data_IF_580169189642
#
_entry.id   IF_580169189642
#
_cell.length_a   1.000
_cell.length_b   1.000
_cell.length_c   1.000
_cell.angle_alpha   90.00
_cell.angle_beta   90.00
_cell.angle_gamma   90.00
#
_symmetry.space_group_name_H-M   'P 1'
#
loop_
_entity.id
_entity.type
_entity.pdbx_description
1 polymer ?
#
# COMPACT_ATOMS: atom_id res chain seq x y z
N UNK A 1 -28.16 36.07 -43.25
CA UNK A 1 -26.63 35.64 -42.86
C UNK A 1 -26.85 34.88 -41.80
N UNK A 2 -26.90 33.49 -41.78
CA UNK A 2 -26.77 32.44 -40.60
C UNK A 2 -25.79 32.22 -39.95
N UNK A 3 -25.69 32.34 -38.61
CA UNK A 3 -24.60 32.13 -37.43
C UNK A 3 -25.13 30.62 -37.74
N UNK A 4 -23.28 30.27 -37.85
CA UNK A 4 -22.47 29.15 -37.35
C UNK A 4 -23.01 28.33 -36.34
N UNK A 5 -23.86 26.77 -37.03
CA UNK A 5 -23.88 25.84 -36.35
C UNK A 5 -22.25 24.85 -36.53
N UNK A 6 -21.37 25.43 -35.87
CA UNK A 6 -20.13 24.87 -35.15
C UNK A 6 -19.99 25.07 -34.17
N UNK A 7 -20.10 24.08 -33.39
CA UNK A 7 -19.38 23.56 -31.86
C UNK A 7 -19.77 23.28 -31.05
N UNK A 8 -20.73 22.41 -31.35
CA UNK A 8 -21.74 21.71 -31.15
C UNK A 8 -21.20 19.71 -30.48
N UNK A 9 -19.19 19.47 -30.79
CA UNK A 9 -19.12 18.01 -31.38
C UNK A 9 -17.57 18.51 -30.33
N UNK A 10 -17.39 18.78 -29.82
CA UNK A 10 -15.86 18.32 -28.52
C UNK A 10 -16.76 18.16 -27.26
N UNK A 11 -17.39 17.00 -26.79
CA UNK A 11 -16.48 15.89 -25.77
C UNK A 11 -17.60 14.78 -25.38
N UNK A 12 -17.61 14.00 -26.57
CA UNK A 12 -17.29 12.66 -26.46
C UNK A 12 -16.22 12.57 -25.54
N UNK A 13 -16.36 12.49 -23.77
CA UNK A 13 -15.33 11.78 -22.99
C UNK A 13 -15.42 10.75 -23.29
N UNK A 14 -14.17 10.07 -24.49
CA UNK A 14 -14.34 8.75 -24.15
C UNK A 14 -13.73 8.31 -23.16
N UNK A 15 -14.48 7.69 -21.84
CA UNK A 15 -14.48 7.00 -21.06
C UNK A 15 -14.48 5.62 -21.60
N UNK A 16 -12.80 5.01 -21.20
CA UNK A 16 -12.53 3.99 -21.76
C UNK A 16 -13.13 3.07 -20.88
N UNK A 17 -13.99 2.22 -21.34
CA UNK A 17 -15.02 0.99 -20.61
C UNK A 17 -13.83 -0.10 -20.50
N UNK A 18 -13.58 -0.42 -18.92
CA UNK A 18 -13.15 -1.61 -18.95
C UNK A 18 -13.39 -2.70 -20.10
N UNK A 19 -12.39 -3.31 -20.68
CA UNK A 19 -12.30 -4.05 -21.20
C UNK A 19 -12.54 -5.61 -20.17
N UNK A 20 -13.44 -6.42 -21.18
CA UNK A 20 -14.32 -7.17 -20.46
C UNK A 20 -13.11 -8.04 -19.33
N UNK A 21 -12.14 -8.54 -19.95
CA UNK A 21 -10.58 -9.40 -19.25
C UNK A 21 -9.99 -8.83 -18.41
N UNK A 22 -10.09 -6.84 -18.04
CA UNK A 22 -9.81 -6.11 -17.25
C UNK A 22 -10.58 -6.24 -15.67
N UNK A 23 -12.17 -6.01 -16.19
CA UNK A 23 -12.97 -5.92 -14.88
C UNK A 23 -12.94 -7.88 -14.28
N UNK A 24 -12.87 -8.80 -15.09
CA UNK A 24 -12.53 -10.20 -14.79
C UNK A 24 -11.34 -10.00 -13.65
N UNK A 25 -9.76 -9.75 -14.18
CA UNK A 25 -9.35 -9.32 -13.20
C UNK A 25 -9.06 -8.67 -12.26
N UNK A 26 -9.61 -7.27 -12.26
CA UNK A 26 -9.98 -7.12 -10.98
C UNK A 26 -10.78 -7.78 -10.25
N UNK A 27 -11.92 -7.96 -10.31
CA UNK A 27 -12.85 -8.82 -9.59
C UNK A 27 -11.46 -9.68 -8.73
N UNK A 28 -10.97 -10.58 -9.18
CA UNK A 28 -10.01 -11.69 -8.64
C UNK A 28 -9.02 -10.47 -7.89
N UNK A 29 -8.55 -9.97 -8.34
CA UNK A 29 -7.46 -9.25 -7.14
C UNK A 29 -8.38 -8.81 -5.92
N UNK A 30 -9.41 -8.37 -6.40
CA UNK A 30 -10.41 -7.93 -5.14
C UNK A 30 -10.43 -8.59 -4.13
N UNK A 31 -10.89 -9.78 -4.53
CA UNK A 31 -11.54 -10.75 -4.06
C UNK A 31 -10.25 -11.71 -3.55
N UNK A 32 -9.13 -11.45 -3.90
CA UNK A 32 -7.84 -12.58 -3.34
C UNK A 32 -7.52 -11.14 -2.17
N UNK A 33 -7.44 -10.02 -2.40
CA UNK A 33 -6.86 -9.08 -1.61
C UNK A 33 -7.72 -8.86 -0.37
N UNK A 34 -9.12 -9.43 -0.48
CA UNK A 34 -10.35 -8.93 0.29
C UNK A 34 -10.52 -10.09 1.41
N UNK A 35 -10.15 -11.24 0.86
CA UNK A 35 -9.82 -12.53 1.72
C UNK A 35 -8.41 -12.21 2.70
N UNK A 36 -7.34 -12.16 1.89
CA UNK A 36 -6.53 -11.87 2.81
C UNK A 36 -6.30 -10.45 4.13
N UNK A 37 -7.11 -9.90 3.55
CA UNK A 37 -7.26 -8.67 4.71
C UNK A 37 -8.37 -9.26 6.03
N UNK A 38 -8.97 -9.90 5.43
CA UNK A 38 -10.26 -10.96 6.72
C UNK A 38 -9.37 -11.31 7.79
N UNK A 39 -8.44 -12.63 7.12
CA UNK A 39 -7.18 -13.53 7.65
C UNK A 39 -6.39 -12.42 8.87
N UNK A 40 -5.62 -11.50 7.82
CA UNK A 40 -4.81 -10.73 8.35
C UNK A 40 -5.65 -9.70 10.08
N UNK A 41 -6.92 -9.32 9.65
CA UNK A 41 -7.50 -8.71 11.02
C UNK A 41 -7.69 -9.70 12.16
N UNK A 42 -8.28 -11.38 11.55
CA UNK A 42 -8.38 -11.60 12.25
C UNK A 42 -6.80 -12.64 13.20
N UNK A 43 -5.60 -12.48 12.16
CA UNK A 43 -4.74 -12.62 13.25
C UNK A 43 -3.65 -11.83 13.95
N UNK A 44 -4.11 -10.58 13.51
CA UNK A 44 -4.05 -9.25 14.71
C UNK A 44 -5.02 -9.59 15.76
N UNK A 45 -5.94 -9.67 16.19
CA UNK A 45 -6.70 -10.02 16.62
C UNK A 45 -6.18 -10.87 17.62
N UNK A 46 -6.16 -12.59 16.95
CA UNK A 46 -5.38 -13.34 17.66
C UNK A 46 -3.95 -13.41 18.58
N UNK A 47 -3.19 -12.45 18.14
CA UNK A 47 -2.38 -12.22 18.60
C UNK A 47 -2.25 -11.09 19.92
N UNK A 48 -3.27 -9.98 19.70
CA UNK A 48 -3.57 -9.32 20.68
C UNK A 48 -4.44 -9.70 21.83
N UNK A 49 -4.88 -11.11 21.56
CA UNK A 49 -5.73 -11.54 22.81
C UNK A 49 -4.24 -12.87 23.31
N UNK A 50 -3.27 -13.15 22.72
CA UNK A 50 -2.55 -14.10 23.43
C UNK A 50 -1.43 -13.55 24.05
N UNK A 51 -1.22 -12.56 24.93
CA UNK A 51 -0.44 -12.27 25.25
C UNK A 51 1.01 -11.54 24.50
N UNK A 52 1.39 -10.73 23.33
CA UNK A 52 2.21 -10.57 22.94
C UNK A 52 3.68 -10.10 23.49
N UNK A 53 3.36 -9.19 24.40
CA UNK A 53 4.24 -8.76 25.05
C UNK A 53 5.55 -9.24 25.49
N UNK A 54 5.94 -11.06 25.58
CA UNK A 54 6.59 -11.73 25.45
C UNK A 54 7.72 -10.78 24.18
N UNK A 55 9.02 -10.30 24.88
CA UNK A 55 9.92 -9.72 24.13
C UNK A 55 10.11 -10.45 22.43
N UNK A 56 10.20 -11.81 22.81
CA UNK A 56 10.48 -12.72 21.29
C UNK A 56 9.23 -12.95 20.11
N UNK A 57 8.05 -12.38 20.24
CA UNK A 57 6.86 -12.11 19.44
C UNK A 57 7.31 -10.78 18.88
N UNK A 58 6.93 -9.89 19.28
CA UNK A 58 6.91 -8.61 19.01
C UNK A 58 7.38 -8.08 17.54
N UNK A 59 8.64 -8.31 17.23
CA UNK A 59 9.29 -8.33 15.77
C UNK A 59 8.09 -8.91 14.44
N UNK A 60 8.29 -10.35 14.71
CA UNK A 60 7.15 -11.19 13.62
C UNK A 60 6.15 -10.22 13.77
N UNK A 61 5.26 -9.89 14.86
CA UNK A 61 3.97 -9.10 14.68
C UNK A 61 4.60 -8.02 13.90
N UNK A 62 5.00 -7.05 14.20
CA UNK A 62 5.43 -5.54 13.72
C UNK A 62 5.42 -6.12 11.85
N UNK A 63 6.15 -7.44 11.62
CA UNK A 63 6.18 -7.28 10.09
C UNK A 63 4.91 -7.56 9.36
N UNK A 64 4.45 -8.76 10.17
CA UNK A 64 2.81 -9.31 9.57
C UNK A 64 1.65 -7.97 9.89
N UNK A 65 1.99 -7.39 10.88
CA UNK A 65 0.72 -6.11 10.34
C UNK A 65 1.74 -5.27 9.86
N UNK A 66 2.68 -4.46 9.32
CA UNK A 66 2.58 -3.39 8.60
C UNK A 66 2.45 -4.15 7.09
N UNK A 67 2.78 -5.82 6.97
CA UNK A 67 2.25 -6.29 5.34
C UNK A 67 0.73 -6.71 5.29
N UNK A 68 -0.44 -6.98 6.29
CA UNK A 68 -1.19 -6.46 5.89
C UNK A 68 -2.21 -5.07 6.12
N UNK A 69 -1.58 -4.47 6.54
CA UNK A 69 -1.99 -2.45 6.31
C UNK A 69 -1.64 -2.49 4.65
N UNK A 70 -0.28 -2.97 4.15
CA UNK A 70 0.12 -2.67 2.95
C UNK A 70 -1.24 -3.37 1.96
N UNK A 71 -1.65 -4.40 2.58
CA UNK A 71 -2.40 -5.67 1.97
C UNK A 71 -3.58 -4.51 1.47
N UNK A 72 -4.21 -4.13 2.42
CA UNK A 72 -5.48 -3.58 3.00
C UNK A 72 -5.72 -2.28 2.01
N UNK A 73 -4.42 -1.23 2.50
CA UNK A 73 -4.63 0.03 1.76
C UNK A 73 -4.84 -0.17 0.06
N UNK A 74 -3.86 -1.71 -0.81
CA UNK A 74 -4.60 -2.15 -2.05
C UNK A 74 -5.66 -2.39 -2.35
N UNK A 75 -6.21 -3.35 -0.94
CA UNK A 75 -7.67 -3.52 -1.37
C UNK A 75 -8.34 -2.32 -1.63
N UNK A 76 -8.39 -1.22 -0.77
CA UNK A 76 -9.34 -0.31 -0.55
C UNK A 76 -8.82 0.41 -1.86
N UNK A 77 -8.18 0.36 -2.08
CA UNK A 77 -7.09 1.25 -3.89
C UNK A 77 -8.07 0.28 -4.99
N UNK A 78 -8.18 -0.75 -4.95
CA UNK A 78 -9.05 -1.76 -5.73
C UNK A 78 -10.54 -1.74 -5.73
N UNK A 79 -11.02 -1.59 -4.48
CA UNK A 79 -12.40 -1.08 -4.42
C UNK A 79 -12.57 -0.04 -5.02
N UNK A 80 -11.90 1.06 -4.92
CA UNK A 80 -12.59 2.33 -5.41
C UNK A 80 -12.18 2.71 -6.67
N UNK A 81 -11.33 1.58 -7.52
CA UNK A 81 -11.09 1.89 -8.97
C UNK A 81 -12.32 0.53 -9.18
N UNK A 82 -13.12 -0.18 -8.89
CA UNK A 82 -14.20 -1.25 -9.15
C UNK A 82 -15.27 -0.17 -9.50
N UNK A 83 -15.73 0.68 -8.18
CA UNK A 83 -16.59 1.56 -7.90
C UNK A 83 -16.64 2.83 -9.21
N UNK A 84 -15.56 3.38 -9.43
CA UNK A 84 -14.87 4.38 -10.01
C UNK A 84 -14.94 4.45 -12.27
N UNK A 85 -14.70 2.62 -12.03
CA UNK A 85 -14.46 2.26 -13.65
C UNK A 85 -12.98 2.95 -14.19
N UNK A 86 -12.71 3.80 -13.67
CA UNK A 86 -11.35 4.85 -13.75
C UNK A 86 -9.82 3.70 -13.42
N UNK A 87 -9.03 3.02 -14.71
CA UNK A 87 -7.73 2.56 -14.05
C UNK A 87 -7.13 3.42 -13.00
N UNK A 88 -6.73 4.60 -13.72
CA UNK A 88 -6.25 5.26 -12.96
C UNK A 88 -6.53 6.81 -12.31
N UNK A 89 -6.73 6.00 -11.02
CA UNK A 89 -6.94 7.06 -10.41
C UNK A 89 -6.52 7.87 -9.38
N UNK A 90 -6.66 8.60 -8.75
CA UNK A 90 -6.14 9.21 -7.73
C UNK A 90 -5.92 8.59 -6.47
N UNK A 91 -6.64 7.79 -6.53
CA UNK A 91 -6.58 6.50 -5.62
C UNK A 91 -5.87 5.60 -5.31
N UNK A 92 -5.25 4.75 -6.56
CA UNK A 92 -3.85 4.36 -6.83
C UNK A 92 -2.81 5.00 -6.27
N UNK A 93 -2.66 6.01 -6.95
CA UNK A 93 -1.50 6.80 -6.68
C UNK A 93 -1.43 7.24 -4.55
N UNK A 94 -2.40 7.59 -4.40
CA UNK A 94 -2.80 7.82 -2.88
C UNK A 94 -2.07 6.67 -2.22
N UNK A 95 -2.64 5.23 -2.67
CA UNK A 95 -2.58 3.83 -1.86
C UNK A 95 -0.83 3.46 -2.39
N UNK A 96 -0.05 3.83 -3.13
CA UNK A 96 1.59 3.93 -3.71
C UNK A 96 2.09 4.80 -2.95
N UNK A 97 1.82 6.13 -2.65
CA UNK A 97 1.98 7.03 -1.30
C UNK A 97 2.01 5.87 0.08
N UNK A 98 1.00 5.98 0.43
CA UNK A 98 0.33 5.34 1.64
C UNK A 98 1.32 4.02 2.12
N UNK A 99 1.60 3.00 1.17
CA UNK A 99 2.48 1.97 1.47
C UNK A 99 3.86 2.70 1.74
N UNK A 100 4.65 3.55 0.84
CA UNK A 100 5.63 4.58 1.21
C UNK A 100 5.88 5.02 2.63
N UNK A 101 4.85 5.83 2.82
CA UNK A 101 5.25 6.06 4.16
C UNK A 101 4.79 4.76 4.91
N UNK A 102 3.96 3.66 5.35
CA UNK A 102 4.27 2.46 5.93
C UNK A 102 5.89 2.69 6.38
N UNK A 103 6.31 1.38 4.70
CA UNK A 103 7.89 1.52 5.08
C UNK A 103 8.60 2.60 5.71
N UNK A 104 8.41 4.03 4.73
CA UNK A 104 9.33 4.95 6.01
C UNK A 104 9.08 4.81 7.52
N UNK A 105 7.79 4.93 7.80
CA UNK A 105 7.66 4.59 9.51
C UNK A 105 8.26 3.05 9.80
N UNK A 106 8.13 2.09 9.24
CA UNK A 106 8.87 0.83 9.86
C UNK A 106 9.96 0.84 9.96
N UNK A 107 11.04 1.93 8.99
CA UNK A 107 12.81 2.05 9.00
C UNK A 107 13.14 2.65 10.61
N UNK A 108 12.59 3.37 11.00
CA UNK A 108 12.22 4.16 12.05
C UNK A 108 11.97 3.38 13.53
N UNK A 109 10.70 2.59 13.36
CA UNK A 109 10.02 1.49 14.41
C UNK A 109 11.09 0.66 14.71
N UNK A 110 11.33 -0.07 13.23
CA UNK A 110 11.28 -1.43 13.77
C UNK A 110 12.69 -1.77 14.58
N UNK A 111 14.11 -0.80 14.77
CA UNK A 111 15.13 -1.17 14.86
C UNK A 111 14.95 -0.86 16.37
N UNK A 112 13.80 -0.35 16.97
CA UNK A 112 13.67 -0.44 18.50
C UNK A 112 12.59 -1.29 18.88
N UNK A 113 12.30 -2.28 18.24
CA UNK A 113 11.79 -3.23 18.76
C UNK A 113 12.76 -5.13 19.45
N UNK A 114 12.56 -4.70 20.72
CA UNK A 114 13.34 -6.40 20.98
C UNK A 114 13.32 -7.38 20.14
N UNK A 115 14.54 -8.00 20.19
CA UNK A 115 15.02 -9.04 19.24
C UNK A 115 15.02 -8.10 17.45
N UNK A 116 15.12 -7.11 17.10
CA UNK A 116 15.37 -6.52 16.36
C UNK A 116 16.89 -6.86 15.37
N UNK A 117 17.16 -7.64 14.57
CA UNK A 117 18.58 -7.94 13.26
C UNK A 117 17.93 -7.82 12.40
N UNK A 118 19.60 -6.43 12.00
CA UNK A 118 19.36 -5.74 10.62
C UNK A 118 19.55 -6.90 9.79
N UNK A 119 18.81 -6.87 8.87
CA UNK A 119 18.53 -8.07 7.41
C UNK A 119 20.00 -7.19 6.32
N UNK A 120 20.35 -6.18 6.53
CA UNK A 120 20.74 -5.49 5.26
C UNK A 120 21.80 -4.66 5.74
N UNK A 121 21.92 -3.09 5.07
CA UNK A 121 22.53 -2.03 5.72
C UNK A 121 21.76 -1.51 6.40
N UNK A 122 22.68 -0.70 7.87
CA UNK A 122 22.45 -0.16 8.55
C UNK A 122 22.53 1.52 8.27
N UNK A 123 21.68 2.34 8.65
CA UNK A 123 22.12 3.57 8.72
C UNK A 123 22.48 4.52 10.03
N UNK A 124 23.39 4.87 10.42
CA UNK A 124 23.30 5.61 12.00
C UNK A 124 23.68 4.12 12.63
N UNK A 125 24.42 3.11 12.54
CA UNK A 125 24.43 2.05 13.60
C UNK A 125 25.58 2.90 14.45
N UNK A 126 25.27 3.04 16.24
CA UNK A 126 26.31 3.03 17.00
C UNK A 126 26.45 2.14 17.82
N UNK A 127 26.99 1.14 17.81
CA UNK A 127 27.80 -0.06 18.81
C UNK A 127 26.47 -1.05 18.50
N UNK A 128 25.55 -0.77 19.67
CA UNK A 128 24.43 -2.12 19.10
C UNK A 128 22.88 -1.66 18.87
N UNK A 129 23.44 -0.12 19.07
CA UNK A 129 22.13 0.27 18.22
C UNK A 129 22.25 0.39 17.25
N UNK A 130 21.21 0.48 16.03
CA UNK A 130 20.97 0.86 14.99
C UNK A 130 19.15 1.63 15.24
N UNK A 131 19.74 2.82 14.53
CA UNK A 131 18.73 4.29 14.29
C UNK A 131 17.59 4.02 13.45
N UNK A 132 18.15 3.06 12.05
CA UNK A 132 17.23 3.65 11.37
C UNK A 132 17.40 1.98 10.04
N UNK A 133 16.40 1.57 9.42
CA UNK A 133 16.77 0.24 9.05
C UNK A 133 16.75 0.79 7.45
N UNK A 134 17.63 0.26 7.05
CA UNK A 134 18.00 1.16 5.39
C UNK A 134 17.66 0.26 4.55
N UNK A 135 17.00 -0.90 4.66
CA UNK A 135 16.41 -1.38 3.75
C UNK A 135 14.86 -1.18 3.65
N UNK A 136 14.27 -0.65 4.73
CA UNK A 136 13.00 -0.64 4.51
C UNK A 136 12.79 1.21 4.24
N UNK A 137 13.93 2.05 4.79
CA UNK A 137 13.93 2.90 3.86
C UNK A 137 14.51 3.57 2.35
N UNK A 138 14.74 2.58 1.58
CA UNK A 138 15.18 2.69 1.05
C UNK A 138 13.48 2.62 0.45
N UNK A 139 13.33 1.54 0.58
CA UNK A 139 12.15 0.81 -0.32
C UNK A 139 11.02 1.86 -0.25
N UNK A 140 10.72 2.43 1.16
CA UNK A 140 10.10 3.74 1.32
C UNK A 140 9.91 4.96 0.38
N UNK A 141 11.48 5.55 0.42
CA UNK A 141 11.46 6.49 -0.55
C UNK A 141 11.49 5.77 -2.37
N UNK A 142 11.79 4.50 -2.72
CA UNK A 142 11.43 4.25 -4.06
C UNK A 142 9.69 4.32 -4.23
N UNK A 143 9.31 3.77 -3.75
CA UNK A 143 7.61 3.40 -3.60
C UNK A 143 7.38 5.27 -3.63
N UNK A 144 7.42 5.92 -2.73
CA UNK A 144 7.33 7.61 -3.26
C UNK A 144 7.34 7.85 -4.38
N UNK A 145 8.74 7.55 -4.38
CA UNK A 145 8.78 8.63 -6.04
C UNK A 145 8.16 7.90 -6.76
N UNK A 146 8.33 6.10 -7.44
CA UNK A 146 6.83 5.75 -7.70
C UNK A 146 5.82 6.34 -7.69
N UNK A 147 5.23 6.90 -6.30
CA UNK A 147 3.84 7.22 -6.64
C UNK A 147 4.17 8.87 -6.93
N UNK A 148 4.51 9.37 -7.03
CA UNK A 148 4.79 10.54 -7.96
C UNK A 148 4.91 10.71 -9.41
N UNK A 149 5.46 9.50 -9.78
CA UNK A 149 5.66 9.70 -11.25
C UNK A 149 4.75 8.94 -11.95
N UNK A 150 3.81 8.60 -10.98
CA UNK A 150 2.58 7.99 -11.71
C UNK A 150 1.23 9.29 -11.83
N UNK A 151 1.86 10.12 -10.95
CA UNK A 151 0.47 11.06 -10.94
C UNK A 151 0.61 12.28 -12.00
#
# INVERSE_FOLDING_TARGET
MKPNDFDTNISVKHSKTFSTRMRILLFLALFMTGLISIVGIMQIVLYLKEHIWQSTNVLPFAWNTLFFLCIFCCFVSLLKIALSDQPFSKSLVLCVQMIGWLFLASSVLFPRLPGYHSSGFEIFSYRSFVLIDGINLTLGILIIIFGCLIH
#
